data_IF_523419340201
#
_entry.id   IF_523419340201
#
_cell.length_a   1.000
_cell.length_b   1.000
_cell.length_c   1.000
_cell.angle_alpha   90.00
_cell.angle_beta   90.00
_cell.angle_gamma   90.00
#
_symmetry.space_group_name_H-M   'P 1'
#
loop_
_entity.id
_entity.type
_entity.pdbx_description
1 polymer ?
#
# COMPACT_ATOMS: atom_id res chain seq x y z
N UNK A 1 11.40 -2.28 -28.76
CA UNK A 1 12.93 -2.11 -29.38
C UNK A 1 13.33 -1.10 -30.18
N UNK A 2 14.68 -0.37 -29.01
CA UNK A 2 14.82 1.10 -29.72
C UNK A 2 15.91 0.74 -30.18
N UNK A 3 15.63 0.73 -31.71
CA UNK A 3 17.73 0.55 -32.31
C UNK A 3 18.26 2.39 -32.82
N UNK A 4 19.26 2.15 -32.01
CA UNK A 4 19.75 3.58 -32.53
C UNK A 4 20.26 3.38 -33.93
N UNK A 5 20.14 4.31 -34.39
CA UNK A 5 20.01 5.20 -35.79
C UNK A 5 21.24 6.01 -36.11
N UNK A 6 22.16 5.33 -36.52
CA UNK A 6 23.12 6.65 -37.54
C UNK A 6 22.68 7.85 -37.98
N UNK A 7 22.96 8.47 -37.94
CA UNK A 7 22.62 10.17 -38.22
C UNK A 7 22.64 9.65 -40.02
N UNK A 8 21.07 10.09 -40.23
CA UNK A 8 20.43 9.94 -42.10
C UNK A 8 21.57 10.29 -42.94
N UNK A 9 22.38 9.31 -43.56
CA UNK A 9 23.09 10.03 -44.93
C UNK A 9 24.03 9.07 -44.96
N UNK A 10 24.83 8.64 -44.07
CA UNK A 10 25.99 7.74 -43.70
C UNK A 10 25.73 6.19 -43.42
N UNK A 11 25.89 5.37 -44.33
CA UNK A 11 26.24 3.85 -44.57
C UNK A 11 27.20 3.82 -42.68
N UNK A 12 26.81 2.63 -41.98
CA UNK A 12 27.71 2.74 -40.94
C UNK A 12 29.09 1.83 -41.76
N UNK A 13 30.25 1.84 -41.05
CA UNK A 13 30.94 1.57 -41.37
C UNK A 13 31.35 0.33 -41.65
N UNK A 14 31.70 -0.61 -42.33
CA UNK A 14 31.75 -2.39 -42.35
C UNK A 14 31.97 -3.04 -41.31
N UNK A 15 32.92 -2.34 -40.12
CA UNK A 15 33.44 -2.76 -39.07
C UNK A 15 32.04 -2.15 -37.98
N UNK A 16 31.44 -1.71 -37.93
CA UNK A 16 30.33 -1.20 -36.91
C UNK A 16 29.69 -2.24 -36.13
N UNK A 17 30.19 -1.80 -34.88
CA UNK A 17 29.55 -2.74 -33.93
C UNK A 17 27.90 -2.25 -33.94
N UNK A 18 27.38 -3.59 -33.80
CA UNK A 18 25.79 -3.28 -33.58
C UNK A 18 25.38 -3.61 -32.18
N UNK A 19 25.02 -2.93 -31.03
CA UNK A 19 24.16 -3.07 -29.75
C UNK A 19 22.93 -2.80 -29.86
N UNK A 20 22.36 -4.03 -29.36
CA UNK A 20 20.95 -4.28 -29.16
C UNK A 20 20.41 -3.77 -28.13
N UNK A 21 19.33 -2.67 -27.44
CA UNK A 21 19.53 -2.83 -26.47
C UNK A 21 17.15 -3.26 -26.22
N UNK A 22 17.14 -4.14 -25.35
CA UNK A 22 15.72 -4.23 -25.00
C UNK A 22 15.13 -3.33 -23.99
N UNK A 23 14.29 -2.67 -23.84
CA UNK A 23 13.98 -2.14 -22.38
C UNK A 23 12.43 -2.45 -22.16
N UNK A 24 12.01 -3.38 -21.02
CA UNK A 24 10.73 -3.06 -20.67
C UNK A 24 10.31 -1.97 -19.67
N UNK A 25 9.35 -1.44 -20.18
CA UNK A 25 8.78 -0.14 -19.62
C UNK A 25 7.11 -0.85 -18.80
N UNK A 26 7.07 -0.85 -17.65
CA UNK A 26 5.82 -0.26 -17.09
C UNK A 26 5.55 1.03 -16.12
N UNK A 27 4.22 0.89 -15.68
CA UNK A 27 3.55 2.10 -15.13
C UNK A 27 4.26 2.05 -13.93
N UNK A 28 4.48 3.19 -13.22
CA UNK A 28 4.48 2.96 -12.07
C UNK A 28 3.69 2.99 -11.53
N UNK A 29 3.71 1.85 -10.12
CA UNK A 29 2.71 1.79 -8.79
C UNK A 29 3.08 2.02 -8.15
N UNK A 30 2.13 2.90 -7.05
CA UNK A 30 2.05 3.36 -5.71
C UNK A 30 2.94 2.12 -4.78
N UNK A 31 2.90 1.17 -5.09
CA UNK A 31 2.83 -0.14 -4.47
C UNK A 31 4.72 0.18 -4.25
N UNK A 32 4.86 0.67 -5.01
CA UNK A 32 6.65 0.90 -5.30
C UNK A 32 7.55 1.12 -3.75
N UNK A 33 6.54 2.22 -2.83
CA UNK A 33 7.10 2.63 -1.69
C UNK A 33 6.82 1.91 -0.79
N UNK A 34 7.52 1.89 0.25
CA UNK A 34 7.83 1.53 1.60
C UNK A 34 6.59 2.49 2.41
N UNK A 35 6.82 3.78 2.13
CA UNK A 35 6.03 4.65 2.81
C UNK A 35 5.84 6.24 1.88
N UNK A 36 4.48 6.25 1.47
CA UNK A 36 4.02 7.22 1.12
C UNK A 36 3.40 8.31 1.68
N UNK A 37 2.98 9.52 1.68
CA UNK A 37 2.34 10.16 2.22
C UNK A 37 1.68 11.75 2.13
N UNK A 38 0.45 11.91 1.45
CA UNK A 38 0.05 13.24 0.64
C UNK A 38 0.50 14.48 1.73
N UNK A 39 0.25 14.32 2.85
CA UNK A 39 0.38 15.13 4.06
C UNK A 39 1.30 14.23 5.78
N UNK A 40 2.11 14.54 6.31
CA UNK A 40 2.75 14.15 7.18
C UNK A 40 2.05 14.14 8.63
N UNK A 41 0.54 15.02 8.55
CA UNK A 41 0.12 15.18 9.95
C UNK A 41 -1.16 15.40 9.68
N UNK A 42 -2.32 15.60 10.19
CA UNK A 42 -3.42 15.67 10.49
C UNK A 42 -4.06 17.42 9.99
N UNK A 43 -4.33 17.82 9.57
CA UNK A 43 -5.01 19.48 9.20
C UNK A 43 -4.47 20.36 10.66
N UNK A 44 -3.47 20.50 10.16
CA UNK A 44 -2.39 21.80 10.57
C UNK A 44 -1.08 20.88 11.73
N UNK A 45 -1.51 20.10 12.27
CA UNK A 45 -0.21 19.00 13.13
C UNK A 45 0.71 18.36 12.22
N UNK A 46 1.73 17.92 12.36
CA UNK A 46 3.13 17.47 12.04
C UNK A 46 3.21 16.15 12.69
N UNK A 47 3.41 14.78 12.59
CA UNK A 47 4.24 13.88 12.99
C UNK A 47 5.67 13.84 12.91
N UNK A 48 5.98 13.75 13.70
CA UNK A 48 7.59 13.52 13.26
C UNK A 48 7.97 12.18 12.79
N UNK A 49 9.30 12.14 12.38
CA UNK A 49 10.02 10.93 12.06
C UNK A 49 11.22 11.09 13.58
N UNK A 50 11.16 10.00 14.49
CA UNK A 50 11.60 10.29 15.64
C UNK A 50 13.00 8.78 15.30
N UNK A 51 14.18 9.29 16.26
CA UNK A 51 15.18 8.42 16.42
C UNK A 51 14.71 7.21 16.96
N UNK A 52 13.26 6.39 16.96
CA UNK A 52 13.46 4.87 17.09
C UNK A 52 12.78 4.57 15.60
N UNK A 53 12.41 5.53 14.81
CA UNK A 53 11.95 5.66 13.45
C UNK A 53 12.99 4.49 12.87
N UNK A 54 12.66 3.95 11.91
CA UNK A 54 13.00 2.97 10.69
C UNK A 54 12.09 2.85 9.53
N UNK A 55 12.83 2.73 8.17
CA UNK A 55 12.03 2.94 7.27
C UNK A 55 12.77 2.06 6.35
N UNK A 56 12.07 0.89 6.07
CA UNK A 56 13.24 0.11 5.19
C UNK A 56 12.65 0.03 3.54
N UNK A 57 12.84 0.36 2.91
CA UNK A 57 12.69 0.79 1.43
C UNK A 57 12.56 2.25 0.68
N UNK A 58 12.00 2.18 -0.59
CA UNK A 58 11.62 3.66 -1.08
C UNK A 58 10.83 4.52 0.13
N UNK A 59 11.10 5.83 0.13
CA UNK A 59 10.23 6.38 0.89
C UNK A 59 9.52 8.17 -0.39
N UNK A 60 8.17 8.39 0.30
CA UNK A 60 7.71 9.63 -0.47
C UNK A 60 6.68 10.48 0.40
N UNK A 61 6.92 11.41 0.48
CA UNK A 61 5.88 12.34 0.55
C UNK A 61 5.80 14.07 0.01
N UNK A 62 4.90 14.30 -0.33
CA UNK A 62 4.11 15.32 -0.81
C UNK A 62 4.26 16.36 -0.01
N UNK A 63 4.69 16.67 0.89
CA UNK A 63 5.11 17.59 2.32
C UNK A 63 6.26 17.95 2.59
N UNK A 64 6.68 17.98 3.90
CA UNK A 64 7.89 18.30 4.61
C UNK A 64 8.44 17.11 5.28
N UNK A 65 9.58 16.75 5.08
CA UNK A 65 9.90 15.66 5.80
C UNK A 65 10.36 16.51 6.99
N UNK A 66 9.59 16.14 8.24
CA UNK A 66 9.66 16.59 9.60
C UNK A 66 10.38 15.40 10.47
N UNK A 67 11.43 15.61 11.03
CA UNK A 67 12.30 14.44 11.82
C UNK A 67 12.83 15.40 13.36
N UNK A 68 12.78 14.34 13.94
CA UNK A 68 13.83 14.75 15.15
C UNK A 68 14.60 13.49 15.90
N UNK A 69 15.63 14.25 16.29
CA UNK A 69 16.55 12.99 16.58
C UNK A 69 17.50 12.80 15.60
N UNK A 70 17.36 11.08 15.42
CA UNK A 70 18.28 10.51 14.14
C UNK A 70 17.23 9.00 14.02
N UNK A 71 16.46 9.58 12.98
CA UNK A 71 15.68 8.52 12.23
C UNK A 71 16.61 8.11 11.16
N UNK A 72 16.60 7.01 10.77
CA UNK A 72 17.07 5.99 9.74
C UNK A 72 16.11 5.72 8.68
N UNK A 73 16.64 5.72 7.42
CA UNK A 73 15.99 5.75 6.13
C UNK A 73 16.61 4.89 4.66
N UNK A 74 16.69 3.57 4.71
CA UNK A 74 17.39 2.40 4.30
C UNK A 74 17.18 3.11 2.71
N UNK A 75 16.17 3.54 1.99
CA UNK A 75 15.67 3.81 1.09
C UNK A 75 15.71 5.36 0.54
N UNK A 76 15.63 5.22 -0.96
CA UNK A 76 16.06 6.76 -1.63
C UNK A 76 14.27 7.63 -0.81
N UNK A 77 14.89 8.39 0.19
CA UNK A 77 14.12 9.18 0.37
C UNK A 77 13.77 10.65 -0.66
N UNK A 78 12.28 10.97 -1.37
CA UNK A 78 12.07 12.01 -1.67
C UNK A 78 10.86 12.94 -1.17
N UNK A 79 10.55 14.04 -1.06
CA UNK A 79 9.70 14.67 -1.01
C UNK A 79 9.46 15.99 -1.93
N UNK A 80 8.73 16.66 -1.79
CA UNK A 80 7.87 17.92 -2.77
C UNK A 80 8.61 18.99 -1.78
N UNK A 81 8.10 19.33 -0.13
CA UNK A 81 8.10 20.51 0.31
C UNK A 81 9.69 20.95 1.20
N UNK A 82 10.45 19.62 1.00
CA UNK A 82 12.06 19.80 1.55
C UNK A 82 11.55 19.23 3.45
N UNK A 83 13.01 19.20 3.68
CA UNK A 83 13.15 18.68 5.25
C UNK A 83 12.97 19.89 6.33
N UNK A 84 12.76 19.56 7.52
CA UNK A 84 12.94 20.34 8.66
C UNK A 84 12.91 19.74 10.21
N UNK A 85 13.92 20.02 10.45
CA UNK A 85 14.79 19.18 11.69
C UNK A 85 13.91 19.99 12.74
N UNK A 86 13.82 19.34 13.73
CA UNK A 86 13.34 19.82 15.20
C UNK A 86 13.51 18.82 16.60
N UNK A 87 14.34 19.40 16.51
CA UNK A 87 15.41 20.47 17.02
C UNK A 87 16.57 20.13 15.68
N UNK A 88 17.06 21.64 15.66
CA UNK A 88 17.61 22.00 14.39
C UNK A 88 19.06 20.90 14.58
N UNK A 89 19.38 20.40 15.66
CA UNK A 89 20.70 19.30 15.51
C UNK A 89 20.29 18.14 15.23
N UNK A 90 18.87 17.91 14.80
CA UNK A 90 18.33 16.11 14.49
C UNK A 90 19.35 15.94 13.31
N UNK A 91 19.36 14.34 13.35
CA UNK A 91 20.81 13.78 12.19
C UNK A 91 20.30 13.12 11.51
N UNK A 92 18.59 13.30 10.49
CA UNK A 92 18.55 11.79 10.29
C UNK A 92 19.36 11.33 9.47
N UNK A 93 19.29 9.77 8.81
CA UNK A 93 20.52 8.91 8.61
C UNK A 93 19.42 8.71 6.92
N UNK A 94 19.53 8.95 5.70
CA UNK A 94 19.33 8.90 4.59
C UNK A 94 20.08 7.98 3.60
N UNK A 95 20.71 6.94 4.20
CA UNK A 95 21.18 5.60 3.74
C UNK A 95 21.30 5.51 2.05
N UNK A 96 19.67 5.42 1.19
CA UNK A 96 19.45 5.69 0.17
C UNK A 96 19.78 6.78 -0.50
N UNK A 97 20.22 8.42 0.18
CA UNK A 97 19.87 9.01 -0.69
C UNK A 97 18.60 9.25 -0.42
N UNK A 98 18.64 11.16 0.05
CA UNK A 98 17.77 11.86 -0.36
C UNK A 98 17.58 13.13 -1.98
N UNK A 99 15.95 13.54 -1.94
CA UNK A 99 16.09 14.60 -3.07
C UNK A 99 14.79 15.16 -2.17
N UNK A 100 14.69 16.58 -2.92
CA UNK A 100 13.44 17.22 -2.57
C UNK A 100 13.11 18.12 -3.85
N UNK A 101 11.98 18.63 -4.25
CA UNK A 101 11.29 19.17 -5.15
C UNK A 101 10.68 18.14 -6.30
N UNK A 102 10.02 16.98 -5.18
CA UNK A 102 10.03 15.84 -6.39
C UNK A 102 8.43 16.12 -6.20
N UNK A 103 7.31 15.94 -7.14
CA UNK A 103 6.26 15.72 -7.20
C UNK A 103 5.74 14.74 -7.53
N UNK A 104 4.89 14.07 -6.94
CA UNK A 104 4.00 12.54 -7.54
C UNK A 104 2.68 12.58 -6.62
N UNK A 105 1.81 13.49 -7.66
CA UNK A 105 0.20 13.62 -6.83
C UNK A 105 -0.22 12.33 -6.67
N UNK A 106 -1.01 12.14 -6.17
CA UNK A 106 -1.99 10.88 -5.76
C UNK A 106 -3.40 10.86 -6.76
N UNK A 107 -3.33 9.75 -7.06
CA UNK A 107 -5.11 9.81 -7.76
C UNK A 107 -6.16 10.26 -7.17
N UNK A 108 -7.30 10.77 -7.97
CA UNK A 108 -8.00 11.66 -7.58
C UNK A 108 -9.27 10.65 -6.91
N UNK A 109 -9.46 9.37 -7.62
CA UNK A 109 -10.39 8.49 -7.35
C UNK A 109 -9.75 6.37 -7.86
N UNK A 110 -10.23 6.07 -7.52
CA UNK A 110 -9.88 4.20 -8.28
C UNK A 110 -10.85 4.32 -9.21
N UNK A 111 -11.13 5.16 -10.02
CA UNK A 111 -11.86 4.64 -11.29
C UNK A 111 -11.45 3.45 -11.98
N UNK A 112 -9.96 3.63 -12.34
CA UNK A 112 -9.54 2.46 -13.13
C UNK A 112 -10.04 1.59 -12.67
N UNK A 113 -10.16 0.55 -11.20
CA UNK A 113 -10.01 -0.26 -10.58
C UNK A 113 -11.19 -0.55 -10.19
N UNK A 114 -12.31 0.35 -10.37
CA UNK A 114 -13.92 0.20 -10.79
C UNK A 114 -13.96 -0.16 -11.79
N UNK A 115 -13.80 0.38 -12.63
CA UNK A 115 -13.79 -0.34 -14.53
C UNK A 115 -13.48 -1.77 -14.59
N UNK A 116 -11.84 -2.26 -13.93
CA UNK A 116 -11.36 -3.30 -13.64
C UNK A 116 -13.19 -4.48 -13.08
N UNK A 117 -13.56 -3.94 -12.22
CA UNK A 117 -14.09 -4.64 -11.49
C UNK A 117 -15.69 -5.07 -11.84
N UNK A 118 -16.08 -4.11 -12.84
CA UNK A 118 -17.38 -4.16 -13.79
C UNK A 118 -17.06 -4.88 -14.85
N UNK A 119 -15.55 -4.48 -15.49
CA UNK A 119 -15.01 -5.77 -16.70
C UNK A 119 -15.33 -7.18 -16.92
N UNK A 120 -14.59 -7.46 -15.67
CA UNK A 120 -14.38 -8.99 -15.66
C UNK A 120 -14.19 -9.53 -13.97
N UNK A 121 -14.12 -8.44 -13.23
CA UNK A 121 -13.85 -8.85 -11.63
C UNK A 121 -15.12 -8.81 -11.10
N UNK A 122 -15.20 -8.36 -9.78
CA UNK A 122 -16.68 -8.16 -9.10
C UNK A 122 -16.80 -7.12 -8.49
N UNK A 123 -17.88 -6.49 -8.45
CA UNK A 123 -18.42 -5.25 -8.54
C UNK A 123 -19.40 -5.10 -7.08
N UNK A 124 -19.53 -5.00 -5.96
CA UNK A 124 -20.63 -4.75 -5.07
C UNK A 124 -21.21 -3.69 -4.33
N UNK A 125 -22.56 -3.46 -4.51
CA UNK A 125 -22.66 -2.72 -3.72
C UNK A 125 -23.62 -2.15 -2.64
N UNK A 126 -23.40 -0.98 -1.97
CA UNK A 126 -24.46 -0.96 -0.42
C UNK A 126 -24.59 -1.85 0.30
N UNK A 127 -23.52 -2.55 0.03
CA UNK A 127 -23.75 -3.57 1.31
C UNK A 127 -22.34 -3.60 2.40
N UNK A 128 -22.84 -3.09 4.03
CA UNK A 128 -21.46 -3.09 4.82
C UNK A 128 -21.75 -4.99 4.77
N UNK A 129 -19.87 -4.73 4.14
CA UNK A 129 -19.70 -6.51 4.50
C UNK A 129 -18.66 -7.18 5.46
N UNK A 130 -18.43 -8.04 6.21
CA UNK A 130 -17.36 -9.04 6.77
C UNK A 130 -16.42 -10.21 6.11
N UNK A 131 -15.26 -9.78 5.29
CA UNK A 131 -14.41 -10.83 4.48
C UNK A 131 -14.13 -11.55 5.68
N UNK A 132 -13.53 -13.17 5.29
CA UNK A 132 -12.62 -13.75 5.71
C UNK A 132 -11.94 -14.85 4.68
N UNK A 133 -10.55 -14.03 4.86
CA UNK A 133 -9.72 -14.70 3.87
C UNK A 133 -8.93 -16.25 4.37
N UNK A 134 -9.45 -17.15 3.51
CA UNK A 134 -8.46 -18.57 3.67
C UNK A 134 -7.64 -19.01 2.98
N UNK A 135 -6.67 -19.50 3.26
CA UNK A 135 -5.27 -19.89 3.05
C UNK A 135 -5.57 -20.80 1.82
N UNK A 136 -6.53 -21.46 1.66
CA UNK A 136 -6.78 -22.32 0.15
C UNK A 136 -7.50 -21.47 -1.03
N UNK A 137 -7.64 -20.22 -1.10
CA UNK A 137 -7.41 -19.50 -2.35
C UNK A 137 -9.65 -19.42 -1.86
N UNK A 138 -10.04 -19.31 -0.64
CA UNK A 138 -11.47 -19.09 -0.73
C UNK A 138 -11.62 -17.92 0.28
N UNK A 139 -12.99 -17.19 -0.19
CA UNK A 139 -13.10 -16.25 1.11
C UNK A 139 -14.82 -16.28 1.64
N UNK A 140 -14.65 -16.38 2.44
CA UNK A 140 -16.12 -16.11 3.49
C UNK A 140 -16.42 -14.93 3.36
N UNK A 141 -17.89 -14.62 2.98
CA UNK A 141 -18.66 -13.00 3.03
C UNK A 141 -20.06 -13.59 3.86
N UNK A 142 -19.80 -12.36 4.68
CA UNK A 142 -20.90 -12.13 6.08
C UNK A 142 -21.50 -10.93 5.39
N UNK A 143 -22.90 -10.92 5.09
CA UNK A 143 -23.66 -10.03 4.87
C UNK A 143 -24.08 -9.83 3.64
N UNK A 144 -23.55 -10.45 2.51
CA UNK A 144 -24.05 -10.13 1.11
C UNK A 144 -25.34 -10.93 0.81
N UNK A 145 -25.46 -12.02 1.86
CA UNK A 145 -27.30 -12.69 1.77
C UNK A 145 -27.73 -12.08 2.94
N UNK A 146 -29.26 -11.46 3.03
CA UNK A 146 -29.60 -10.89 4.19
C UNK A 146 -31.06 -11.44 4.11
N UNK A 147 -31.45 -12.22 3.46
CA UNK A 147 -33.20 -12.38 2.84
C UNK A 147 -32.78 -13.23 2.42
N UNK A 148 -34.24 -14.69 2.26
CA UNK A 148 -35.02 -14.58 3.28
C UNK A 148 -34.39 -15.10 5.06
N UNK A 149 -32.87 -15.50 4.73
CA UNK A 149 -32.24 -15.63 6.29
C UNK A 149 -30.86 -14.92 6.21
N UNK A 150 -30.30 -14.28 6.63
CA UNK A 150 -28.85 -13.94 6.53
C UNK A 150 -27.72 -15.46 6.78
N UNK A 151 -27.29 -15.39 5.66
CA UNK A 151 -26.67 -16.76 5.17
C UNK A 151 -25.14 -16.26 5.02
N UNK A 152 -23.73 -17.03 5.46
CA UNK A 152 -22.33 -16.59 5.09
C UNK A 152 -22.42 -17.59 3.70
N UNK A 153 -21.57 -16.55 2.93
CA UNK A 153 -21.08 -17.27 1.68
C UNK A 153 -19.78 -17.52 1.13
N UNK A 154 -19.37 -18.54 0.92
CA UNK A 154 -17.76 -18.74 0.53
C UNK A 154 -17.61 -19.50 -0.91
N UNK A 155 -16.65 -18.03 -0.81
CA UNK A 155 -16.20 -18.37 -2.58
C UNK A 155 -14.61 -18.47 -2.61
N UNK A 156 -14.74 -19.08 -3.87
CA UNK A 156 -12.96 -19.41 -4.63
C UNK A 156 -13.20 -18.12 -5.24
N UNK A 157 -12.01 -17.52 -4.91
CA UNK A 157 -11.38 -16.16 -5.33
C UNK A 157 -11.35 -16.33 -6.58
N UNK A 158 -10.61 -17.03 -7.33
CA UNK A 158 -9.86 -17.20 -8.82
C UNK A 158 -11.30 -17.17 -9.93
N UNK A 159 -12.60 -18.12 -8.97
CA UNK A 159 -13.93 -17.34 -9.67
C UNK A 159 -14.77 -16.54 -9.53
N UNK A 160 -14.58 -16.13 -8.12
CA UNK A 160 -15.45 -15.35 -7.99
C UNK A 160 -15.32 -13.73 -8.31
N UNK A 161 -13.43 -13.12 -8.54
CA UNK A 161 -12.73 -12.23 -9.19
C UNK A 161 -11.65 -12.48 -9.75
N UNK A 162 -12.18 -12.82 -11.13
CA UNK A 162 -11.73 -13.73 -11.93
C UNK A 162 -10.53 -13.13 -12.62
N UNK A 163 -10.23 -11.36 -12.51
CA UNK A 163 -9.38 -10.76 -13.52
C UNK A 163 -8.20 -10.09 -11.52
N UNK A 164 -9.04 -10.29 -10.32
CA UNK A 164 -8.43 -9.82 -9.25
C UNK A 164 -8.66 -8.43 -8.83
N UNK A 165 -9.69 -7.69 -9.41
CA UNK A 165 -10.17 -6.85 -9.26
C UNK A 165 -11.27 -6.54 -8.67
N UNK A 166 -11.83 -6.41 -7.17
CA UNK A 166 -12.80 -6.34 -5.75
C UNK A 166 -13.30 -5.18 -5.82
N UNK A 167 -14.09 -4.50 -5.89
CA UNK A 167 -14.49 -3.67 -5.71
C UNK A 167 -15.58 -3.56 -4.74
N UNK A 168 -16.04 -2.83 -3.50
CA UNK A 168 -17.20 -2.88 -2.67
C UNK A 168 -17.79 -1.12 -2.64
N UNK A 169 -18.33 -0.78 -3.06
CA UNK A 169 -19.15 0.27 -2.93
C UNK A 169 -20.07 0.92 -2.15
N UNK A 170 -20.13 2.17 -1.88
CA UNK A 170 -21.01 2.77 -1.44
C UNK A 170 -21.11 1.84 0.71
N UNK A 171 -20.25 1.50 0.45
CA UNK A 171 -20.08 0.72 2.38
C UNK A 171 -18.67 0.93 2.74
N UNK A 172 -18.74 -0.25 3.59
CA UNK A 172 -17.61 0.16 5.23
C UNK A 172 -17.55 -1.45 4.78
N UNK A 173 -16.11 -2.46 4.81
CA UNK A 173 -15.60 -3.46 5.34
C UNK A 173 -14.84 -3.92 6.42
N UNK A 174 -14.96 -4.78 7.02
CA UNK A 174 -14.43 -5.68 7.91
C UNK A 174 -13.34 -6.82 7.09
N UNK A 175 -12.39 -6.58 7.71
CA UNK A 175 -11.36 -7.71 6.98
C UNK A 175 -10.19 -8.69 7.98
N UNK A 176 -10.44 -9.78 7.58
CA UNK A 176 -9.03 -10.95 8.52
C UNK A 176 -8.94 -11.86 7.87
N UNK A 177 -7.64 -12.72 8.14
CA UNK A 177 -7.82 -13.94 7.69
C UNK A 177 -6.19 -14.26 6.61
N UNK A 178 -6.02 -15.01 6.26
CA UNK A 178 -4.71 -15.65 5.76
C UNK A 178 -5.27 -15.89 4.17
N UNK A 179 -4.82 -14.32 3.31
CA UNK A 179 -4.98 -14.52 2.00
C UNK A 179 -3.61 -15.36 0.90
N UNK A 180 -4.43 -16.29 -0.05
CA UNK A 180 -3.58 -16.66 -0.97
C UNK A 180 -3.92 -16.15 -2.34
N UNK A 181 -2.97 -15.65 -3.44
CA UNK A 181 -3.52 -15.65 -4.44
C UNK A 181 -2.88 -13.96 -4.77
N UNK A 182 -3.46 -13.66 -5.73
CA UNK A 182 -3.43 -12.20 -6.29
C UNK A 182 -4.63 -11.15 -6.53
N UNK A 183 -4.79 -10.00 -5.93
CA UNK A 183 -6.19 -9.31 -5.86
C UNK A 183 -6.09 -7.65 -5.02
N UNK A 184 -6.48 -7.18 -5.58
CA UNK A 184 -6.82 -5.29 -5.09
C UNK A 184 -8.46 -5.69 -5.03
N UNK A 185 -8.63 -5.25 -3.47
CA UNK A 185 -9.84 -5.01 -2.47
C UNK A 185 -9.59 -3.53 -2.55
N UNK A 186 -11.50 -2.82 -2.86
CA UNK A 186 -11.35 -1.34 -3.10
C UNK A 186 -12.19 -1.55 -2.35
N UNK A 187 -12.40 -0.63 -1.01
CA UNK A 187 -13.66 -0.41 -0.18
C UNK A 187 -13.90 1.18 -0.67
N UNK A 188 -14.70 1.94 -1.32
CA UNK A 188 -15.54 3.20 -2.02
C UNK A 188 -16.40 3.72 -1.35
N UNK A 189 -16.46 4.65 -1.03
CA UNK A 189 -17.69 5.52 -0.31
C UNK A 189 -18.89 5.67 -1.30
N UNK A 190 -18.74 5.65 -2.28
CA UNK A 190 -20.02 6.16 -3.25
C UNK A 190 -20.44 7.64 -3.04
N UNK A 191 -19.27 8.71 -2.56
CA UNK A 191 -19.36 9.95 -2.35
C UNK A 191 -20.37 10.47 -1.19
N UNK A 192 -20.80 8.94 -0.06
CA UNK A 192 -21.03 9.23 1.17
C UNK A 192 -20.15 9.31 2.19
N UNK A 193 -20.32 10.36 3.03
CA UNK A 193 -19.40 10.61 4.13
C UNK A 193 -19.01 9.83 4.72
N UNK A 194 -19.62 8.84 5.11
CA UNK A 194 -19.58 7.57 6.46
C UNK A 194 -19.13 6.29 5.73
N UNK A 195 -19.25 6.08 4.73
CA UNK A 195 -18.86 5.07 3.68
C UNK A 195 -17.06 5.34 3.19
N UNK A 196 -16.78 4.58 2.85
CA UNK A 196 -15.22 3.91 2.30
C UNK A 196 -14.14 3.49 3.37
N UNK A 197 -14.77 3.19 4.41
CA UNK A 197 -13.87 2.77 5.53
C UNK A 197 -13.18 1.01 5.14
N UNK A 198 -12.50 0.72 5.51
CA UNK A 198 -11.97 -0.39 5.72
C UNK A 198 -11.10 -1.11 7.25
N UNK A 199 -11.83 -1.30 7.60
CA UNK A 199 -11.34 -2.39 9.48
C UNK A 199 -10.58 -3.48 8.70
N UNK A 200 -9.57 -3.54 10.21
CA UNK A 200 -8.92 -4.77 10.11
C UNK A 200 -9.34 -5.32 11.31
N UNK A 201 -9.91 -6.16 11.39
CA UNK A 201 -10.98 -6.99 12.90
C UNK A 201 -9.75 -7.96 12.96
N UNK A 202 -8.87 -8.82 12.61
CA UNK A 202 -8.30 -9.34 12.84
C UNK A 202 -6.45 -8.86 11.94
N UNK A 203 -5.68 -10.24 12.32
CA UNK A 203 -4.41 -9.78 11.18
C UNK A 203 -4.97 -10.09 9.76
N UNK A 204 -3.92 -9.76 8.66
CA UNK A 204 -4.29 -10.08 7.23
C UNK A 204 -2.97 -10.69 6.76
N UNK A 205 -3.07 -11.56 6.59
CA UNK A 205 -1.49 -12.36 6.30
C UNK A 205 -1.77 -13.41 5.37
N UNK A 206 -0.33 -13.11 4.12
CA UNK A 206 -0.31 -14.00 3.09
C UNK A 206 0.06 -15.23 4.01
N UNK A 207 -0.69 -16.87 3.18
CA UNK A 207 -0.87 -18.14 3.53
C UNK A 207 0.72 -18.24 3.26
N UNK A 208 1.47 -17.64 2.43
CA UNK A 208 3.12 -18.06 2.17
C UNK A 208 4.09 -16.54 2.68
N UNK A 209 4.53 -16.65 3.36
CA UNK A 209 5.57 -15.15 4.05
C UNK A 209 6.15 -15.13 3.30
N UNK A 210 6.44 -14.17 2.57
CA UNK A 210 7.19 -12.78 1.49
C UNK A 210 8.26 -12.99 2.21
N UNK A 211 8.66 -12.99 3.47
CA UNK A 211 9.88 -13.68 4.05
C UNK A 211 10.74 -14.31 4.05
N UNK A 212 9.74 -15.33 4.23
CA UNK A 212 10.57 -16.48 4.01
C UNK A 212 10.80 -17.21 2.73
N UNK A 213 12.27 -17.25 2.52
CA UNK A 213 12.55 -17.43 0.68
C UNK A 213 11.95 -18.91 0.89
N UNK A 214 12.19 -19.88 1.39
CA UNK A 214 10.81 -21.42 0.97
C UNK A 214 9.91 -21.04 0.57
N UNK A 215 9.28 -20.21 1.04
CA UNK A 215 7.48 -20.72 0.66
C UNK A 215 7.16 -19.76 -0.68
N UNK A 216 8.51 -19.57 -1.18
CA UNK A 216 8.26 -19.33 -2.89
C UNK A 216 6.62 -17.92 -3.35
N UNK A 217 6.63 -16.89 -2.23
CA UNK A 217 5.17 -16.61 -2.45
C UNK A 217 4.87 -15.94 -3.04
N UNK A 218 4.04 -16.04 -4.70
CA UNK A 218 3.37 -15.24 -4.83
C UNK A 218 1.94 -14.95 -4.73
N UNK A 219 1.48 -14.76 -3.27
CA UNK A 219 0.36 -13.90 -2.62
C UNK A 219 0.61 -12.46 -2.68
N UNK A 220 0.18 -11.80 -3.59
CA UNK A 220 -0.39 -10.37 -3.70
C UNK A 220 -1.18 -9.73 -2.93
N UNK A 221 -1.47 -8.73 -2.38
CA UNK A 221 -2.71 -8.23 -1.80
C UNK A 221 -2.52 -6.68 -1.80
N UNK A 222 -3.42 -5.92 -2.35
CA UNK A 222 -3.84 -4.49 -2.64
C UNK A 222 -5.24 -4.39 -1.59
N UNK A 223 -5.11 -3.69 -0.91
CA UNK A 223 -6.12 -2.78 0.02
C UNK A 223 -6.23 -1.33 0.03
N UNK A 224 -7.30 -1.43 -0.45
CA UNK A 224 -7.66 0.01 -1.18
C UNK A 224 -8.73 0.74 -0.57
N UNK A 225 -9.10 1.66 0.59
CA UNK A 225 -10.22 2.36 1.15
C UNK A 225 -10.32 4.05 0.71
N UNK A 226 -11.67 4.75 -0.01
CA UNK A 226 -11.60 5.97 -0.54
C UNK A 226 -11.67 6.83 1.04
N UNK A 227 -11.87 6.54 2.42
CA UNK A 227 -11.64 7.19 3.40
C UNK A 227 -10.16 6.80 4.29
N UNK A 228 -10.65 5.06 4.83
CA UNK A 228 -9.27 5.07 5.78
C UNK A 228 -9.30 3.78 5.87
N UNK A 229 -7.93 2.91 5.87
CA UNK A 229 -7.75 1.75 6.52
C UNK A 229 -7.64 1.84 8.20
N UNK A 230 -8.40 1.45 8.93
CA UNK A 230 -8.53 1.01 10.27
C UNK A 230 -8.37 0.13 11.10
N UNK A 231 -7.57 -0.27 12.10
CA UNK A 231 -7.46 -1.22 12.96
C UNK A 231 -8.11 -0.97 14.00
N UNK A 232 -9.10 -2.31 14.28
CA UNK A 232 -9.89 -2.12 15.06
C UNK A 232 -9.64 -1.98 16.63
N UNK A 233 -10.16 -1.58 17.69
CA UNK A 233 -10.22 -1.82 19.03
C UNK A 233 -11.05 -3.01 19.16
N UNK A 234 -10.16 -4.40 19.23
CA UNK A 234 -11.01 -5.62 19.49
C UNK A 234 -10.15 -6.27 20.68
N UNK A 235 -10.53 -7.77 20.77
CA UNK A 235 -9.51 -8.38 21.55
C UNK A 235 -8.60 -8.98 20.54
N UNK A 236 -8.74 -9.50 19.18
CA UNK A 236 -8.38 -9.96 18.42
C UNK A 236 -6.68 -8.95 18.16
N UNK A 237 -6.62 -7.88 18.34
CA UNK A 237 -6.06 -6.80 18.12
C UNK A 237 -5.39 -6.49 19.45
N UNK A 238 -5.84 -6.79 20.62
CA UNK A 238 -5.13 -6.57 21.64
C UNK A 238 -3.50 -6.25 21.96
N UNK A 239 -3.06 -7.54 21.80
CA UNK A 239 -1.46 -7.89 21.60
C UNK A 239 -0.89 -7.58 20.21
N UNK A 240 -1.71 -6.89 18.98
CA UNK A 240 -0.63 -6.59 17.80
C UNK A 240 -1.35 -7.11 17.03
N UNK A 241 -1.03 -6.89 15.76
CA UNK A 241 -1.93 -7.46 14.59
C UNK A 241 -0.63 -7.31 13.64
N UNK A 242 -0.51 -8.47 12.42
CA UNK A 242 -0.08 -8.61 11.50
C UNK A 242 -0.74 -8.59 10.09
N UNK A 243 0.07 -7.09 8.99
CA UNK A 243 -0.57 -6.53 8.14
C UNK A 243 0.19 -7.37 6.85
N UNK A 244 -0.12 -8.07 5.93
CA UNK A 244 0.77 -8.51 4.46
C UNK A 244 -0.04 -7.88 3.44
N UNK A 245 0.02 -6.80 2.92
CA UNK A 245 -0.52 -5.76 1.93
C UNK A 245 0.51 -5.14 1.33
N UNK A 246 0.02 -4.26 0.18
CA UNK A 246 -0.21 -3.25 -0.19
C UNK A 246 -0.85 -2.14 0.41
N UNK A 247 -1.46 -1.17 0.93
CA UNK A 247 -2.18 -0.25 1.64
C UNK A 247 -2.41 0.89 1.14
N UNK A 248 -3.60 1.18 0.67
CA UNK A 248 -3.86 2.49 -0.56
C UNK A 248 -5.03 3.03 0.45
N UNK A 249 -4.97 4.32 0.82
CA UNK A 249 -6.15 5.18 1.62
C UNK A 249 -6.31 6.71 0.93
N UNK A 250 -7.32 7.04 0.15
CA UNK A 250 -7.07 8.26 -0.85
C UNK A 250 -7.01 9.34 0.18
N UNK A 251 -8.02 9.14 0.84
CA UNK A 251 -8.40 10.55 1.47
C UNK A 251 -7.98 11.05 3.35
N UNK A 252 -7.29 9.64 4.26
CA UNK A 252 -7.05 9.49 4.92
C UNK A 252 -5.71 8.62 5.31
N UNK A 253 -5.47 7.59 5.98
CA UNK A 253 -4.56 6.80 6.15
C UNK A 253 -4.86 5.09 6.81
N UNK A 254 -3.71 4.71 7.35
CA UNK A 254 -3.66 3.78 8.61
C UNK A 254 -3.89 4.63 9.94
N UNK A 255 -4.80 4.00 10.31
CA UNK A 255 -4.92 4.35 11.96
C UNK A 255 -5.43 3.18 12.54
N UNK A 256 -5.40 3.61 13.79
CA UNK A 256 -6.13 2.87 14.76
C UNK A 256 -6.68 3.08 15.71
N UNK A 257 -8.43 2.21 15.92
CA UNK A 257 -9.41 2.75 16.97
C UNK A 257 -8.49 3.15 18.30
N UNK A 258 -9.30 4.39 19.40
CA UNK A 258 -8.53 4.48 20.50
C UNK A 258 -7.08 4.39 20.84
N UNK A 259 -6.15 4.61 19.60
CA UNK A 259 -4.70 4.46 19.93
C UNK A 259 -4.63 5.24 21.20
N UNK A 260 -5.18 6.31 21.78
CA UNK A 260 -4.39 7.27 22.74
C UNK A 260 -5.48 6.99 23.98
N UNK A 261 -5.62 5.87 24.16
CA UNK A 261 -6.91 5.62 25.86
C UNK A 261 -5.98 4.88 26.45
N UNK A 262 -4.48 5.23 26.95
CA UNK A 262 -3.46 4.71 27.83
C UNK A 262 -3.02 3.42 27.77
N UNK A 263 -3.39 2.24 26.92
CA UNK A 263 -3.40 1.01 26.76
C UNK A 263 -2.24 0.61 25.46
N UNK A 264 -1.91 0.34 25.98
CA UNK A 264 -0.35 -0.53 25.04
C UNK A 264 -1.05 -1.84 24.19
N UNK A 265 -0.82 -1.59 23.24
CA UNK A 265 -0.99 -2.82 22.25
C UNK A 265 -0.46 -3.47 21.15
N UNK A 266 0.75 -3.64 21.53
CA UNK A 266 1.37 -4.55 21.20
C UNK A 266 1.84 -3.93 19.78
N UNK A 267 2.72 -4.63 18.73
CA UNK A 267 3.09 -4.30 17.35
C UNK A 267 2.25 -4.21 16.29
N UNK A 268 2.42 -3.38 15.90
CA UNK A 268 1.93 -3.53 14.03
C UNK A 268 2.93 -4.06 13.53
N UNK A 269 2.87 -5.09 13.14
CA UNK A 269 3.70 -6.11 12.20
C UNK A 269 3.16 -6.04 10.45
N UNK A 270 3.90 -4.91 9.78
CA UNK A 270 3.96 -4.34 8.09
C UNK A 270 4.59 -5.38 7.25
N UNK A 271 4.38 -6.29 6.60
CA UNK A 271 5.05 -6.43 5.15
C UNK A 271 4.49 -6.20 4.03
N UNK A 272 4.96 -5.01 3.34
CA UNK A 272 4.08 -4.55 2.22
C UNK A 272 4.27 -3.10 2.06
N UNK A 273 3.35 -1.67 1.66
CA UNK A 273 4.05 -0.55 1.72
C UNK A 273 2.19 0.09 1.87
N UNK A 274 2.94 1.68 2.56
CA UNK A 274 2.00 2.25 2.80
C UNK A 274 1.89 3.55 1.76
N UNK A 275 0.33 3.39 1.65
CA UNK A 275 0.29 4.69 0.24
C UNK A 275 -0.96 5.65 0.91
N UNK A 276 -0.74 7.08 1.57
CA UNK A 276 -1.70 7.55 1.87
C UNK A 276 -1.90 8.98 2.18
N UNK A 277 -3.40 9.68 2.19
CA UNK A 277 -3.30 10.96 1.91
C UNK A 277 -2.80 11.94 3.28
N UNK A 278 -3.08 10.90 4.31
CA UNK A 278 -2.61 11.89 5.84
C UNK A 278 -1.79 10.57 6.41
N UNK A 279 -0.74 10.83 6.88
CA UNK A 279 -0.48 10.08 8.21
C UNK A 279 -1.36 9.89 9.36
N UNK A 280 -1.78 9.34 9.89
CA UNK A 280 -3.00 9.00 10.99
C UNK A 280 -1.67 8.21 11.97
N UNK A 281 -2.57 8.58 13.06
CA UNK A 281 -1.50 7.87 14.27
C UNK A 281 -1.97 6.44 14.86
N UNK A 282 -1.77 5.83 15.10
CA UNK A 282 -1.61 4.23 15.58
C UNK A 282 -0.97 4.12 16.94
N UNK A 283 -1.04 5.04 17.78
CA UNK A 283 0.05 4.81 19.01
C UNK A 283 0.94 6.09 19.08
N UNK A 284 1.21 6.28 20.63
CA UNK A 284 1.62 7.64 21.22
C UNK A 284 3.33 7.38 20.97
N UNK A 285 4.04 8.30 21.14
CA UNK A 285 5.70 8.32 21.18
C UNK A 285 6.00 8.21 22.35
N UNK A 286 6.63 7.14 22.97
CA UNK A 286 6.95 6.99 24.71
C UNK A 286 5.89 6.03 24.86
N UNK A 287 5.17 4.72 24.09
CA UNK A 287 5.14 3.58 24.08
C UNK A 287 3.64 3.60 25.16
N UNK A 288 3.34 4.05 25.85
CA UNK A 288 1.76 4.01 27.04
C UNK A 288 0.63 4.47 25.75
N UNK A 289 1.02 4.40 24.91
CA UNK A 289 -0.85 3.88 24.22
C UNK A 289 -0.83 3.58 22.91
N UNK A 290 -2.05 2.75 22.19
CA UNK A 290 -1.78 2.11 21.27
C UNK A 290 -0.79 1.21 20.39
N UNK A 291 -0.32 1.27 19.36
CA UNK A 291 1.06 0.01 18.92
C UNK A 291 2.34 0.77 18.49
N UNK A 292 2.71 0.25 18.74
CA UNK A 292 4.41 0.06 18.59
C UNK A 292 4.74 -0.46 17.05
N UNK A 293 5.34 0.24 16.18
CA UNK A 293 5.47 -0.15 14.80
C UNK A 293 6.68 -0.94 14.23
N UNK A 294 6.61 -2.00 13.03
CA UNK A 294 7.54 -2.86 12.26
C UNK A 294 7.00 -3.21 11.25
N UNK A 295 7.35 -1.77 10.25
CA UNK A 295 7.36 -1.49 8.71
C UNK A 295 8.27 -2.66 8.09
N UNK A 296 7.95 -3.43 7.34
CA UNK A 296 8.68 -4.10 6.38
C UNK A 296 8.35 -3.69 5.28
N UNK A 297 9.16 -3.31 4.27
CA UNK A 297 8.87 -3.50 2.68
C UNK A 297 8.90 -4.69 2.04
N UNK A 298 8.09 -4.87 1.24
CA UNK A 298 8.28 -6.03 0.74
C UNK A 298 8.63 -5.69 -1.09
N UNK A 299 9.99 -6.34 -1.13
CA UNK A 299 10.63 -5.77 -2.45
C UNK A 299 9.97 -6.45 -3.52
N UNK A 300 9.13 -7.26 -3.91
CA UNK A 300 7.98 -7.95 -4.62
C UNK A 300 7.56 -6.95 -5.36
N UNK A 301 6.63 -5.98 -4.72
CA UNK A 301 6.18 -4.58 -5.41
C UNK A 301 7.07 -3.83 -5.71
N UNK A 302 8.62 -3.50 -5.96
CA UNK A 302 9.21 -2.85 -6.62
C UNK A 302 9.15 -3.68 -8.43
N UNK A 303 8.48 -5.07 -8.76
CA UNK A 303 8.24 -4.92 -9.96
C UNK A 303 6.92 -5.41 -9.97
N UNK A 304 6.14 -5.93 -8.91
CA UNK A 304 5.01 -6.53 -8.60
C UNK A 304 4.21 -5.87 -8.50
N UNK A 305 3.24 -5.05 -9.01
CA UNK A 305 1.92 -5.01 -8.54
C UNK A 305 0.70 -5.82 -7.92
N UNK A 306 0.11 -5.39 -7.30
CA UNK A 306 -1.51 -6.13 -6.97
C UNK A 306 -2.41 -5.68 -8.50
N UNK A 307 -3.29 -6.75 -9.07
CA UNK A 307 -3.86 -5.88 -10.03
C UNK A 307 -4.87 -5.06 -9.72
N UNK A 308 -4.46 -4.51 -11.18
CA UNK A 308 -5.62 -2.81 -11.08
C UNK A 308 -5.40 -1.74 -9.66
N UNK A 309 -4.01 -2.12 -8.97
CA UNK A 309 -3.58 -1.38 -7.90
C UNK A 309 -3.20 0.21 -8.93
N UNK A 310 -3.44 1.16 -7.57
CA UNK A 310 -3.36 2.36 -7.90
C UNK A 310 -1.53 2.84 -8.97
N UNK A 311 -1.41 3.85 -9.87
CA UNK A 311 -0.49 4.08 -10.48
C UNK A 311 0.03 5.77 -10.06
N UNK A 312 1.09 5.88 -10.12
CA UNK A 312 1.68 7.26 -10.02
C UNK A 312 1.47 7.81 -11.25
N UNK A 313 0.47 7.62 -12.21
CA UNK A 313 0.67 8.26 -13.57
C UNK A 313 1.89 7.82 -14.96
N UNK A 314 3.32 7.65 -14.22
CA UNK A 314 4.63 8.18 -14.84
C UNK A 314 4.89 6.33 -15.01
N UNK A 315 5.74 5.98 -16.15
CA UNK A 315 6.27 5.48 -16.79
C UNK A 315 7.87 5.04 -15.83
N UNK A 316 8.16 3.41 -15.41
CA UNK A 316 9.57 3.31 -14.86
C UNK A 316 10.57 2.25 -16.07
N UNK A 317 11.47 1.83 -16.08
CA UNK A 317 12.35 0.96 -16.56
C UNK A 317 12.00 -0.18 -15.97
N UNK A 318 11.40 -1.61 -15.59
CA UNK A 318 11.44 -2.82 -15.16
C UNK A 318 12.44 -3.87 -15.37
N UNK A 319 12.89 -3.59 -16.68
CA UNK A 319 14.25 -4.51 -17.01
C UNK A 319 14.86 -3.68 -18.24
N UNK A 320 16.37 -4.31 -18.36
CA UNK A 320 17.27 -3.74 -19.35
C UNK A 320 17.93 -4.98 -19.49
N UNK A 321 18.36 -5.09 -20.97
CA UNK A 321 18.92 -5.76 -21.63
C UNK A 321 19.67 -5.28 -22.82
N UNK A 322 20.95 -5.37 -23.00
CA UNK A 322 22.18 -5.27 -23.73
C UNK A 322 23.03 -6.48 -23.79
N UNK A 323 22.64 -6.42 -25.43
CA UNK A 323 23.45 -7.97 -26.31
C UNK A 323 24.36 -7.24 -27.23
#
# INVERSE_FOLDING_TARGET
MATSVYPAGNPPPADAYRDTVIIEWGVSSFGRFAYYSGSEGPSGGKINWATSDTVFGPFHTQDKVTVNGSPVFWGKVTNKLGLTKNPSNSTPQFNGGYQTGIDIPMPSDFNPLKNAALANGRYLHGKDLTLTFHSDSTMTIKGLITTPVAKDTIVLLRTFVPNGALVIDTANVRIKGKFTGQLTLSVQSGGSSSKGKMYLDSSVAYAHDPLDPAANSQDILGLCATDSIVITNNTNNASGITIQAALFSLNKGLGAEQYDNGISRGRINLTGGISQKQRAAVGLVGGGSGYSKSYRYDNRLMTQSPPFYPTTGSYMILSWYEK
#
